data_IF_172548588403
#
_entry.id   IF_172548588403
#
_cell.length_a   1.000
_cell.length_b   1.000
_cell.length_c   1.000
_cell.angle_alpha   90.00
_cell.angle_beta   90.00
_cell.angle_gamma   90.00
#
_symmetry.space_group_name_H-M   'P 1'
#
loop_
_entity.id
_entity.type
_entity.pdbx_description
1 polymer ?
#
# COMPACT_ATOMS: atom_id res chain seq x y z
N UNK A 1 6.87 -35.74 61.20
CA UNK A 1 6.73 -35.35 60.26
C UNK A 1 6.81 -35.87 58.83
N UNK A 2 5.78 -35.73 58.39
CA UNK A 2 5.88 -37.11 56.77
C UNK A 2 6.33 -36.52 55.98
N UNK A 3 7.54 -36.60 55.13
CA UNK A 3 8.40 -35.93 54.33
C UNK A 3 7.70 -36.39 52.66
N UNK A 4 6.84 -35.28 52.17
CA UNK A 4 5.69 -35.44 51.32
C UNK A 4 6.97 -35.36 49.93
N UNK A 5 7.88 -36.40 49.22
CA UNK A 5 9.06 -35.53 48.14
C UNK A 5 7.95 -35.81 46.65
N UNK A 6 8.39 -34.47 46.40
CA UNK A 6 6.94 -34.67 44.86
C UNK A 6 8.08 -35.03 43.42
N UNK A 7 7.19 -36.11 42.47
CA UNK A 7 8.63 -35.85 41.52
C UNK A 7 8.09 -35.06 40.53
N UNK A 8 8.37 -34.21 39.83
CA UNK A 8 7.18 -33.63 38.41
C UNK A 8 7.45 -34.98 37.33
N UNK A 9 5.80 -34.74 37.02
CA UNK A 9 4.84 -35.87 36.13
C UNK A 9 5.84 -35.54 34.86
N UNK A 10 6.57 -34.34 34.47
CA UNK A 10 7.15 -34.37 32.98
C UNK A 10 8.63 -34.49 32.53
N UNK A 11 9.43 -34.63 33.51
CA UNK A 11 10.83 -35.14 33.60
C UNK A 11 11.16 -36.01 34.65
N UNK A 12 10.59 -36.61 36.00
CA UNK A 12 10.81 -37.07 37.04
C UNK A 12 12.04 -36.91 37.80
N UNK A 13 12.39 -35.25 37.95
CA UNK A 13 13.07 -34.66 38.46
C UNK A 13 12.45 -34.30 39.86
N UNK A 14 13.17 -34.55 41.25
CA UNK A 14 12.76 -34.07 42.98
C UNK A 14 12.69 -32.81 42.61
N UNK A 15 11.46 -32.68 42.98
CA UNK A 15 10.63 -30.97 43.33
C UNK A 15 10.82 -30.87 45.38
N UNK A 16 11.51 -29.83 45.56
CA UNK A 16 11.45 -29.48 46.53
C UNK A 16 10.43 -28.79 46.75
N UNK A 17 9.88 -28.90 48.86
CA UNK A 17 8.82 -28.59 49.09
C UNK A 17 8.56 -26.87 49.23
N UNK A 18 6.92 -26.60 48.31
CA UNK A 18 7.18 -25.26 48.07
C UNK A 18 7.23 -24.33 46.57
N UNK A 19 8.05 -25.47 46.18
CA UNK A 19 8.26 -25.08 44.60
C UNK A 19 6.76 -25.07 43.88
N UNK A 20 6.31 -24.18 42.77
CA UNK A 20 5.09 -23.91 41.96
C UNK A 20 5.85 -24.46 40.74
N UNK A 21 7.06 -24.41 40.12
CA UNK A 21 7.54 -24.88 38.84
C UNK A 21 8.85 -25.75 39.41
N UNK A 22 8.52 -26.62 38.19
CA UNK A 22 9.75 -28.06 38.10
C UNK A 22 11.58 -27.23 38.10
N UNK A 23 12.79 -27.27 38.92
CA UNK A 23 14.07 -26.47 38.64
C UNK A 23 14.66 -26.92 37.56
N UNK A 24 14.47 -28.18 36.92
CA UNK A 24 15.25 -28.81 36.17
C UNK A 24 14.60 -28.65 34.94
N UNK A 25 13.11 -28.91 34.38
CA UNK A 25 12.73 -28.32 33.01
C UNK A 25 11.74 -27.43 33.28
N UNK A 26 11.19 -26.81 33.68
CA UNK A 26 10.82 -25.22 33.94
C UNK A 26 9.06 -25.77 33.84
N UNK A 27 8.55 -26.93 33.98
CA UNK A 27 7.07 -27.47 33.86
C UNK A 27 6.51 -26.70 35.22
N UNK A 28 4.91 -26.14 35.08
CA UNK A 28 4.30 -25.48 36.09
C UNK A 28 3.95 -27.31 36.66
N UNK A 29 3.94 -27.01 38.29
CA UNK A 29 3.49 -28.31 39.42
C UNK A 29 1.99 -28.24 39.12
N UNK A 30 1.06 -27.24 39.25
CA UNK A 30 -0.33 -26.86 39.28
C UNK A 30 -1.12 -27.62 38.50
N UNK A 31 -0.47 -28.50 37.03
CA UNK A 31 -1.01 -28.82 35.90
C UNK A 31 -1.94 -28.12 35.33
N UNK A 32 -1.64 -26.44 35.60
CA UNK A 32 -2.38 -25.69 34.54
C UNK A 32 -1.20 -25.66 33.57
N UNK A 33 -1.72 -26.39 32.21
CA UNK A 33 -0.80 -26.14 31.41
C UNK A 33 -0.59 -24.41 30.70
N UNK A 34 0.47 -23.78 31.15
CA UNK A 34 0.62 -22.83 31.01
C UNK A 34 0.31 -22.57 29.24
N UNK A 35 -0.29 -21.41 29.17
CA UNK A 35 -0.73 -21.27 27.69
C UNK A 35 0.31 -20.18 27.56
N UNK A 36 1.65 -20.75 27.65
CA UNK A 36 2.61 -19.69 26.51
C UNK A 36 2.08 -19.31 25.64
N UNK A 37 1.99 -17.64 26.05
CA UNK A 37 1.91 -16.67 25.31
C UNK A 37 1.91 -17.69 23.71
N UNK A 38 0.45 -17.10 23.52
CA UNK A 38 -0.04 -17.24 21.71
C UNK A 38 1.23 -15.74 21.73
N UNK A 39 2.33 -15.53 21.23
CA UNK A 39 3.18 -15.04 20.51
C UNK A 39 2.41 -15.19 19.11
N UNK A 40 1.15 -14.69 19.35
CA UNK A 40 0.48 -14.42 18.00
C UNK A 40 1.30 -14.62 16.92
N UNK A 41 2.05 -15.48 15.97
CA UNK A 41 2.82 -15.24 14.71
C UNK A 41 3.01 -14.45 13.84
N UNK A 42 3.33 -12.80 14.65
CA UNK A 42 3.55 -11.84 13.90
C UNK A 42 4.95 -12.33 12.74
N UNK A 43 4.55 -12.88 12.04
CA UNK A 43 5.26 -13.60 10.78
C UNK A 43 7.26 -12.64 11.00
N UNK A 44 8.03 -13.32 11.76
CA UNK A 44 9.17 -12.90 12.52
C UNK A 44 10.02 -12.72 10.67
N UNK A 45 9.44 -12.68 9.79
CA UNK A 45 9.64 -12.16 8.41
C UNK A 45 9.05 -10.83 7.75
N UNK A 46 8.05 -10.43 8.51
CA UNK A 46 7.86 -8.57 8.14
C UNK A 46 8.98 -7.62 8.48
N UNK A 47 9.51 -8.12 9.68
CA UNK A 47 10.76 -7.64 10.20
C UNK A 47 12.08 -7.27 9.67
N UNK A 48 12.07 -7.80 8.28
CA UNK A 48 13.48 -7.96 7.58
C UNK A 48 12.72 -7.26 6.28
N UNK A 49 11.76 -6.73 6.02
CA UNK A 49 11.60 -6.17 4.89
C UNK A 49 11.45 -4.97 5.20
N UNK A 50 11.63 -4.41 6.13
CA UNK A 50 11.87 -2.34 7.13
C UNK A 50 10.27 -2.06 6.50
N UNK A 51 10.40 -0.97 6.26
CA UNK A 51 9.18 -0.04 5.85
C UNK A 51 8.20 -0.10 5.11
N UNK A 52 9.09 -1.04 3.81
CA UNK A 52 8.59 -1.19 2.63
C UNK A 52 7.32 -1.38 2.62
N UNK A 53 6.53 -2.88 3.18
CA UNK A 53 5.15 -3.15 2.66
C UNK A 53 4.64 -1.80 3.61
N UNK A 54 4.73 -0.81 4.05
CA UNK A 54 3.77 -0.18 4.70
C UNK A 54 4.07 1.24 3.52
N UNK A 55 5.42 1.61 2.91
CA UNK A 55 5.21 2.40 2.24
C UNK A 55 4.55 2.19 0.62
N UNK A 56 4.18 0.44 0.55
CA UNK A 56 3.21 0.15 -0.29
C UNK A 56 2.37 0.50 -0.13
N UNK A 57 1.57 0.24 1.04
CA UNK A 57 0.14 0.68 0.91
C UNK A 57 0.08 2.16 1.31
N UNK A 58 0.57 2.84 2.06
CA UNK A 58 0.68 4.43 1.29
C UNK A 58 0.77 4.91 0.42
N UNK A 59 1.33 4.28 -0.22
CA UNK A 59 1.40 4.25 -2.39
C UNK A 59 -0.27 3.99 -2.38
N UNK A 60 -1.17 3.34 -2.33
CA UNK A 60 -2.10 2.91 -2.53
C UNK A 60 -3.43 4.11 -2.02
N UNK A 61 -2.97 4.37 -0.93
CA UNK A 61 -3.49 5.45 -0.49
C UNK A 61 -3.67 6.77 -1.06
N UNK A 62 -2.76 7.16 -1.92
CA UNK A 62 -1.95 8.52 -2.56
C UNK A 62 -3.22 8.06 -3.60
N UNK A 63 -2.92 7.18 -4.23
CA UNK A 63 -3.52 7.10 -6.03
C UNK A 63 -4.94 7.52 -6.00
N UNK A 64 -6.33 7.65 -4.60
CA UNK A 64 -7.37 7.62 -4.56
C UNK A 64 -7.23 9.07 -4.59
N UNK A 65 -6.18 10.07 -3.39
CA UNK A 65 -6.00 11.05 -3.24
C UNK A 65 -6.16 12.12 -4.76
N UNK A 66 -5.18 11.44 -5.16
CA UNK A 66 -4.86 12.29 -6.56
C UNK A 66 -5.67 11.58 -7.31
N UNK A 67 -6.38 10.87 -8.17
CA UNK A 67 -7.78 10.79 -8.32
C UNK A 67 -8.60 12.17 -8.17
N UNK A 68 -9.05 12.29 -6.89
CA UNK A 68 -10.01 13.03 -5.80
C UNK A 68 -9.29 14.42 -6.22
N UNK A 69 -8.10 14.74 -6.34
CA UNK A 69 -7.06 16.06 -7.21
C UNK A 69 -7.67 16.40 -8.49
N UNK A 70 -7.67 15.37 -9.41
CA UNK A 70 -8.15 15.03 -10.99
C UNK A 70 -9.07 15.54 -11.10
N UNK A 71 -10.20 15.38 -9.94
CA UNK A 71 -12.05 15.46 -10.13
C UNK A 71 -11.76 17.11 -9.74
N UNK A 72 -11.24 17.49 -8.69
CA UNK A 72 -10.75 18.66 -8.31
C UNK A 72 -10.62 19.59 -9.82
N UNK A 73 -9.70 19.06 -10.56
CA UNK A 73 -9.46 20.33 -11.76
C UNK A 73 -10.09 20.22 -12.68
N UNK A 74 -10.83 19.55 -13.07
CA UNK A 74 -11.68 18.95 -14.00
C UNK A 74 -13.49 19.36 -13.65
N UNK A 75 -13.55 20.05 -12.10
CA UNK A 75 -14.64 20.84 -12.18
C UNK A 75 -14.49 22.37 -11.58
N UNK A 76 -12.96 22.69 -11.61
CA UNK A 76 -12.57 24.12 -11.69
C UNK A 76 -12.88 24.38 -13.20
N UNK A 77 -11.67 23.63 -14.29
CA UNK A 77 -12.07 23.50 -15.29
C UNK A 77 -13.59 24.36 -15.70
N UNK A 78 -14.64 23.43 -15.49
CA UNK A 78 -16.02 23.90 -15.72
C UNK A 78 -16.37 25.12 -15.25
N UNK A 79 -16.54 25.49 -13.61
CA UNK A 79 -16.32 26.44 -13.09
C UNK A 79 -16.19 27.87 -13.88
N UNK A 80 -14.49 27.54 -14.47
CA UNK A 80 -14.01 28.82 -14.77
C UNK A 80 -14.48 28.83 -16.64
N UNK A 81 -15.03 27.93 -17.35
CA UNK A 81 -16.22 27.93 -18.43
C UNK A 81 -17.34 28.78 -18.06
N UNK A 82 -18.50 28.33 -17.54
CA UNK A 82 -19.54 28.60 -16.44
C UNK A 82 -19.42 30.48 -16.09
N UNK A 83 -17.93 30.94 -15.61
CA UNK A 83 -18.09 31.96 -15.58
C UNK A 83 -17.71 32.95 -16.47
N UNK A 84 -16.91 32.59 -17.80
CA UNK A 84 -16.00 32.86 -18.68
C UNK A 84 -17.62 33.39 -19.39
N UNK A 85 -18.48 32.56 -19.57
CA UNK A 85 -19.85 32.92 -20.41
C UNK A 85 -20.49 33.96 -19.75
N UNK A 86 -20.39 34.12 -18.65
CA UNK A 86 -21.27 35.35 -17.86
C UNK A 86 -20.60 36.97 -17.82
N UNK A 87 -19.18 37.01 -18.20
CA UNK A 87 -18.49 37.50 -19.13
C UNK A 87 -18.93 38.29 -20.46
N UNK A 88 -19.09 37.32 -21.31
CA UNK A 88 -19.52 36.98 -22.59
C UNK A 88 -20.96 38.03 -22.44
N UNK A 89 -21.54 37.57 -21.66
CA UNK A 89 -23.11 37.84 -21.81
C UNK A 89 -23.16 39.41 -21.29
N UNK A 90 -22.00 40.27 -20.71
CA UNK A 90 -21.55 41.29 -19.93
C UNK A 90 -21.37 42.24 -21.04
N UNK A 91 -20.99 41.43 -22.37
CA UNK A 91 -20.33 42.25 -23.55
C UNK A 91 -18.99 42.56 -22.99
N UNK A 92 -18.20 42.01 -22.31
CA UNK A 92 -16.63 42.33 -22.12
C UNK A 92 -15.69 41.49 -23.09
N UNK A 93 -16.25 41.08 -23.35
CA UNK A 93 -15.52 39.49 -24.37
C UNK A 93 -16.04 38.99 -26.25
N UNK A 94 -15.58 38.89 -27.27
CA UNK A 94 -16.54 38.17 -27.97
C UNK A 94 -16.77 37.31 -27.63
N UNK A 95 -17.94 37.02 -28.36
CA UNK A 95 -18.52 35.31 -28.84
C UNK A 95 -17.79 34.72 -29.13
N UNK A 96 -16.96 34.64 -30.45
CA UNK A 96 -16.43 33.97 -31.10
C UNK A 96 -15.36 32.94 -30.28
N UNK A 97 -14.20 34.04 -29.49
CA UNK A 97 -13.54 33.64 -28.59
C UNK A 97 -14.10 32.33 -27.88
N UNK A 98 -15.36 32.76 -27.00
CA UNK A 98 -15.38 31.84 -25.90
C UNK A 98 -15.55 30.13 -26.51
N UNK A 99 -16.56 30.40 -28.04
CA UNK A 99 -16.58 28.99 -28.70
C UNK A 99 -15.43 28.57 -28.98
N UNK A 100 -14.54 28.95 -29.42
CA UNK A 100 -13.34 28.37 -29.57
C UNK A 100 -12.49 28.12 -28.65
N UNK A 101 -12.51 29.11 -27.54
CA UNK A 101 -12.19 28.07 -25.61
C UNK A 101 -12.96 26.89 -25.98
N UNK A 102 -14.43 26.82 -25.52
CA UNK A 102 -15.39 25.68 -25.48
C UNK A 102 -14.73 24.45 -26.04
N UNK A 103 -14.62 24.52 -27.06
CA UNK A 103 -14.24 24.09 -28.23
C UNK A 103 -12.87 22.83 -28.02
N UNK A 104 -11.64 23.71 -27.89
CA UNK A 104 -10.86 23.70 -27.17
C UNK A 104 -10.67 22.17 -25.95
N UNK A 105 -11.81 23.48 -25.20
CA UNK A 105 -11.65 22.67 -23.72
C UNK A 105 -12.43 21.26 -23.57
N UNK A 106 -13.69 21.24 -24.36
CA UNK A 106 -14.23 20.14 -24.36
C UNK A 106 -13.81 18.77 -24.77
N UNK A 107 -12.91 18.99 -25.90
CA UNK A 107 -12.60 17.65 -26.06
C UNK A 107 -10.74 17.27 -25.31
N UNK A 108 -10.29 18.11 -25.21
CA UNK A 108 -8.78 18.14 -24.30
C UNK A 108 -9.41 17.57 -22.83
N UNK A 109 -9.94 18.32 -21.84
CA UNK A 109 -10.72 18.23 -20.74
C UNK A 109 -11.31 16.56 -20.22
N UNK A 110 -12.46 16.13 -21.06
CA UNK A 110 -12.95 15.08 -21.14
C UNK A 110 -12.17 13.71 -21.09
N UNK A 111 -10.76 13.43 -21.90
CA UNK A 111 -9.59 12.30 -22.68
C UNK A 111 -8.94 12.74 -21.28
N UNK A 112 -8.34 14.14 -21.11
CA UNK A 112 -7.93 14.04 -19.75
C UNK A 112 -8.13 13.42 -18.79
N UNK A 113 -9.31 13.72 -18.27
CA UNK A 113 -10.12 12.91 -16.69
C UNK A 113 -10.39 11.67 -17.03
N UNK A 114 -10.71 11.10 -18.50
CA UNK A 114 -10.67 9.70 -18.84
C UNK A 114 -9.17 8.72 -18.61
N UNK A 115 -8.32 9.13 -19.28
CA UNK A 115 -6.67 8.16 -19.34
C UNK A 115 -6.59 8.55 -18.08
N UNK A 116 -6.63 9.72 -17.36
CA UNK A 116 -5.91 9.53 -15.76
C UNK A 116 -6.50 8.63 -15.08
N UNK A 117 -7.93 8.86 -15.08
CA UNK A 117 -8.40 7.50 -14.31
C UNK A 117 -8.20 6.53 -14.50
N UNK A 118 -8.51 5.80 -15.89
CA UNK A 118 -8.35 4.48 -16.25
C UNK A 118 -6.65 3.93 -15.83
N UNK A 119 -5.86 5.19 -16.00
CA UNK A 119 -4.26 4.95 -15.27
C UNK A 119 -3.90 5.17 -13.63
N UNK A 120 -4.80 5.63 -13.34
CA UNK A 120 -4.79 5.92 -11.99
C UNK A 120 -5.14 4.35 -11.36
N UNK A 121 -6.61 4.06 -11.81
CA UNK A 121 -7.15 2.48 -11.33
C UNK A 121 -6.58 0.84 -12.18
N UNK A 122 -5.70 1.19 -12.80
CA UNK A 122 -5.31 0.01 -13.50
C UNK A 122 -4.05 0.27 -12.62
N UNK A 123 -3.67 1.09 -12.08
CA UNK A 123 -2.31 1.11 -11.23
C UNK A 123 -2.48 0.99 -9.94
N UNK A 124 -3.77 1.52 -9.30
CA UNK A 124 -4.53 0.81 -8.03
C UNK A 124 -4.23 -0.74 -7.74
N UNK A 125 -5.35 -1.71 -8.87
CA UNK A 125 -5.49 -2.67 -9.06
C UNK A 125 -4.26 -3.69 -9.21
N UNK A 126 -3.07 -2.85 -10.06
CA UNK A 126 -1.82 -4.10 -9.93
C UNK A 126 -1.25 -3.48 -8.56
N UNK A 127 -1.19 -2.46 -7.78
CA UNK A 127 -0.72 -1.78 -6.34
C UNK A 127 -1.35 -3.00 -5.08
N UNK A 128 -2.88 -3.03 -5.66
CA UNK A 128 -3.28 -4.16 -4.43
C UNK A 128 -2.44 -5.74 -4.73
N UNK A 129 -2.28 -6.02 -6.11
CA UNK A 129 -2.19 -7.29 -6.31
C UNK A 129 -1.17 -7.84 -5.61
N UNK A 130 0.26 -6.21 -6.22
CA UNK A 130 1.42 -6.98 -5.56
C UNK A 130 1.66 -6.43 -4.03
N UNK A 131 0.68 -5.62 -3.25
CA UNK A 131 0.54 -5.64 -1.57
C UNK A 131 0.12 -7.16 -1.45
N UNK A 132 -0.65 -7.65 -1.69
CA UNK A 132 -0.99 -9.12 -1.50
C UNK A 132 -0.47 -9.99 -0.99
N UNK A 133 1.22 -10.30 -2.46
CA UNK A 133 1.85 -10.86 -2.77
C UNK A 133 2.62 -10.62 -1.59
N UNK A 134 3.27 -9.44 -1.13
CA UNK A 134 4.09 -9.19 -0.37
C UNK A 134 3.52 -9.31 1.26
N UNK A 135 2.49 -8.96 1.08
CA UNK A 135 1.69 -9.63 2.84
C UNK A 135 1.97 -11.17 2.76
N UNK A 136 1.58 -11.76 1.92
CA UNK A 136 1.94 -13.41 1.90
C UNK A 136 3.01 -13.96 1.88
N UNK A 137 4.33 -12.64 1.55
CA UNK A 137 5.84 -13.28 1.26
C UNK A 137 6.08 -14.36 0.11
N UNK A 138 4.79 -14.55 -0.51
CA UNK A 138 5.24 -15.40 -1.73
C UNK A 138 5.27 -14.66 -3.11
N UNK A 139 6.57 -15.58 -4.14
CA UNK A 139 6.71 -15.28 -5.07
C UNK A 139 7.30 -13.72 -5.41
N UNK A 140 8.44 -13.61 -5.30
CA UNK A 140 9.11 -12.30 -5.32
C UNK A 140 8.88 -11.82 -6.59
N UNK A 141 9.58 -12.60 -7.72
CA UNK A 141 8.87 -12.32 -9.20
C UNK A 141 7.52 -11.72 -9.48
N UNK A 142 5.92 -12.24 -9.00
CA UNK A 142 5.09 -11.69 -8.79
C UNK A 142 5.26 -10.01 -8.32
N UNK A 143 5.48 -10.09 -6.75
CA UNK A 143 5.49 -8.84 -6.95
C UNK A 143 6.31 -7.59 -7.67
N UNK A 144 7.54 -8.19 -8.11
CA UNK A 144 8.36 -6.94 -8.82
C UNK A 144 7.81 -6.55 -9.88
N UNK A 145 6.78 -7.92 -10.82
CA UNK A 145 6.51 -7.65 -11.79
C UNK A 145 5.20 -6.56 -11.84
N UNK A 146 4.11 -6.75 -11.01
CA UNK A 146 3.13 -5.87 -11.42
C UNK A 146 3.67 -4.25 -10.46
N UNK A 147 4.85 -4.41 -9.98
CA UNK A 147 5.04 -3.31 -9.59
C UNK A 147 5.77 -2.53 -10.79
N UNK A 148 6.61 -3.03 -11.41
CA UNK A 148 6.82 -2.65 -12.84
C UNK A 148 6.32 -2.16 -13.73
N UNK A 149 5.13 -2.84 -13.84
CA UNK A 149 3.75 -2.97 -14.30
C UNK A 149 3.02 -1.48 -14.11
N UNK A 150 2.64 -1.42 -12.96
CA UNK A 150 2.38 -0.25 -12.53
C UNK A 150 2.90 1.16 -13.01
N UNK A 151 4.61 0.99 -12.62
CA UNK A 151 5.02 2.08 -13.25
C UNK A 151 5.25 2.50 -14.48
N UNK A 152 5.04 1.44 -15.58
CA UNK A 152 5.12 1.51 -17.04
C UNK A 152 3.63 2.25 -17.35
N UNK A 153 2.75 1.84 -16.36
CA UNK A 153 1.47 2.41 -17.01
C UNK A 153 1.12 3.83 -16.43
N UNK A 154 1.94 4.14 -15.70
CA UNK A 154 2.27 5.84 -15.72
C UNK A 154 3.17 6.34 -16.16
N UNK A 155 3.89 6.11 -16.93
CA UNK A 155 4.97 6.36 -18.19
C UNK A 155 3.91 6.92 -19.25
N UNK A 156 2.78 5.75 -19.86
CA UNK A 156 2.25 6.63 -20.62
C UNK A 156 0.69 7.66 -20.67
N UNK A 157 0.85 7.77 -18.83
CA UNK A 157 0.36 9.57 -18.71
C UNK A 157 1.43 10.31 -19.18
N UNK A 158 2.80 9.95 -18.66
CA UNK A 158 3.92 11.12 -18.93
C UNK A 158 3.85 12.39 -19.66
N UNK A 159 3.01 12.10 -20.53
CA UNK A 159 3.06 12.97 -21.73
C UNK A 159 1.88 14.25 -21.64
N UNK A 160 0.77 14.11 -20.96
CA UNK A 160 -0.04 14.49 -20.58
C UNK A 160 0.41 15.90 -18.95
N UNK A 161 1.10 15.35 -18.21
CA UNK A 161 1.53 15.74 -16.78
C UNK A 161 3.06 14.98 -16.21
N UNK A 162 4.06 15.83 -16.85
CA UNK A 162 4.88 15.25 -16.60
C UNK A 162 6.04 15.19 -14.60
N UNK A 163 5.28 16.32 -14.45
CA UNK A 163 5.78 16.70 -12.91
C UNK A 163 4.88 15.42 -11.80
N UNK A 164 3.35 15.51 -11.85
CA UNK A 164 2.49 14.24 -11.52
C UNK A 164 3.12 13.01 -11.71
N UNK A 165 2.88 12.49 -13.04
CA UNK A 165 3.24 11.04 -13.44
C UNK A 165 4.72 11.22 -13.44
N UNK A 166 5.70 11.42 -13.65
CA UNK A 166 7.01 11.84 -13.75
C UNK A 166 7.56 11.45 -12.04
N UNK A 167 7.28 12.03 -10.82
CA UNK A 167 7.64 11.78 -9.83
C UNK A 167 6.37 10.04 -9.49
N UNK A 168 5.26 10.35 -9.23
CA UNK A 168 4.54 8.73 -8.94
C UNK A 168 5.70 7.54 -10.19
N UNK A 169 6.02 7.88 -10.86
CA UNK A 169 7.07 6.59 -11.88
C UNK A 169 8.14 6.57 -11.25
N UNK A 170 9.08 7.74 -10.79
CA UNK A 170 10.31 7.43 -9.80
C UNK A 170 10.06 6.54 -8.79
N UNK A 171 9.20 7.22 -7.97
CA UNK A 171 8.92 6.27 -7.19
C UNK A 171 8.65 4.86 -7.02
N UNK A 172 7.50 4.26 -8.40
CA UNK A 172 7.60 3.13 -8.42
C UNK A 172 8.69 2.26 -8.96
N UNK A 173 9.52 2.91 -9.94
CA UNK A 173 10.99 2.29 -9.72
C UNK A 173 11.54 1.99 -8.48
N UNK A 174 12.17 3.23 -7.56
CA UNK A 174 12.26 2.85 -6.66
C UNK A 174 12.07 1.86 -5.44
N UNK A 175 10.69 1.89 -5.78
CA UNK A 175 9.95 0.48 -4.99
C UNK A 175 9.89 -0.50 -5.51
N UNK A 176 10.24 -0.94 -6.82
CA UNK A 176 10.29 -2.02 -7.70
C UNK A 176 12.11 -2.32 -7.22
N UNK A 177 13.06 -1.42 -7.28
CA UNK A 177 14.59 -1.81 -6.99
C UNK A 177 14.71 -2.01 -5.50
N UNK A 178 13.89 -1.55 -4.45
CA UNK A 178 13.90 -2.11 -3.22
C UNK A 178 13.22 -3.78 -3.12
N UNK A 179 11.72 -3.99 -3.54
CA UNK A 179 11.54 -5.34 -3.85
C UNK A 179 12.68 -6.50 -3.98
N UNK A 180 13.85 -5.40 -5.11
CA UNK A 180 14.54 -6.43 -6.37
C UNK A 180 15.74 -6.35 -5.00
N UNK A 181 16.23 -5.49 -4.38
CA UNK A 181 17.31 -5.73 -3.38
C UNK A 181 17.31 -6.71 -2.40
N UNK A 182 15.74 -6.79 -1.43
CA UNK A 182 15.46 -7.82 -1.04
C UNK A 182 14.47 -9.15 -1.17
N UNK A 183 15.43 -9.53 -1.99
CA UNK A 183 14.44 -10.83 -2.91
C UNK A 183 15.29 -11.94 -1.95
N UNK A 184 15.73 -11.95 -1.32
CA UNK A 184 16.36 -12.78 -0.24
C UNK A 184 15.60 -13.19 1.14
N UNK A 185 14.76 -12.07 1.06
CA UNK A 185 13.29 -12.17 2.53
C UNK A 185 12.64 -13.12 1.83
N UNK A 186 12.45 -13.65 0.94
CA UNK A 186 11.26 -14.02 0.06
C UNK A 186 11.35 -15.94 0.17
N UNK A 187 9.93 -15.98 0.37
CA UNK A 187 10.40 -17.45 0.50
C UNK A 187 10.24 -18.03 -0.85
N UNK A 188 11.03 -18.84 -1.29
CA UNK A 188 11.49 -19.39 -2.38
C UNK A 188 9.98 -20.81 -3.03
#
# INVERSE_FOLDING_TARGET
MSNDIKFCYKCGANIPEGSAFCPECGSRLDGSEDTRTEFTARPVRADALGPLPILIKIYMFIAPILAILVILTCLSAKAIIDMLQAYVDSGMIPQEYYDMLKAALAMYVPVYCAIVSIVLFVSALLARKASKCVDELKDWNSAVTYCAAASAVLLLAVWFDIFTFGFLAVAGFLMTYLLYSHKQDFSS
#
